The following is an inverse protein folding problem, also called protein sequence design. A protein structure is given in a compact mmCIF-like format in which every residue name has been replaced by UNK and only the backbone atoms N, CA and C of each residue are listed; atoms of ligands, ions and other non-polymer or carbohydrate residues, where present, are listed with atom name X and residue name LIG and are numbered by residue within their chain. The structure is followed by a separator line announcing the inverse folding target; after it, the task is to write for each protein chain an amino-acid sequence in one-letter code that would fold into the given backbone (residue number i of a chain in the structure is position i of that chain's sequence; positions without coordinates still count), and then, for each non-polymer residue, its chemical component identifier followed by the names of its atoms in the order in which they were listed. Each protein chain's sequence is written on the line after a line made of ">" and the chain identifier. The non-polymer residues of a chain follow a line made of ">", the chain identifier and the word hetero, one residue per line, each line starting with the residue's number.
data_IF_828069909934
#
_entry.id   IF_828069909934
#
_cell.length_a   1.000
_cell.length_b   1.000
_cell.length_c   1.000
_cell.angle_alpha   90.00
_cell.angle_beta   90.00
_cell.angle_gamma   90.00
#
_symmetry.space_group_name_H-M   'P 1'
#
loop_
_entity.id
_entity.type
_entity.pdbx_description
1 polymer ?
#
# COMPACT_ATOMS: atom_id res chain seq x y z
N UNK A 1 -95.89 27.99 -11.42
CA UNK A 1 -94.62 27.10 -11.17
C UNK A 1 -94.06 28.04 -10.30
N UNK A 2 -93.57 28.62 -9.10
CA UNK A 2 -92.64 29.44 -8.64
C UNK A 2 -91.39 28.93 -8.43
N UNK A 3 -90.67 29.90 -9.19
CA UNK A 3 -89.00 29.26 -8.90
C UNK A 3 -88.78 29.38 -7.70
N UNK A 4 -88.32 28.47 -7.01
CA UNK A 4 -87.52 28.26 -5.39
C UNK A 4 -86.03 29.39 -5.75
N UNK A 5 -85.58 30.42 -5.78
CA UNK A 5 -84.74 30.96 -6.21
C UNK A 5 -83.45 31.17 -4.92
N UNK A 6 -83.76 30.81 -3.50
CA UNK A 6 -83.12 30.57 -2.33
C UNK A 6 -82.24 29.06 -1.97
N UNK A 7 -82.59 27.59 -2.68
CA UNK A 7 -82.10 26.72 -2.51
C UNK A 7 -80.68 26.84 -3.21
N UNK A 8 -80.65 27.40 -4.48
CA UNK A 8 -79.38 27.58 -4.75
C UNK A 8 -78.20 29.03 -4.35
N UNK A 9 -78.31 29.73 -3.86
CA UNK A 9 -77.75 30.40 -2.85
C UNK A 9 -77.29 29.84 -1.77
N UNK A 10 -78.06 28.72 -1.15
CA UNK A 10 -77.41 28.10 0.45
C UNK A 10 -76.75 27.05 -0.03
N UNK A 11 -76.90 26.14 -1.32
CA UNK A 11 -75.76 25.02 -1.81
C UNK A 11 -74.65 25.71 -2.40
N UNK A 12 -74.49 26.57 -3.23
CA UNK A 12 -73.62 27.36 -3.37
C UNK A 12 -72.71 27.98 -2.21
N UNK A 13 -73.47 28.52 -1.18
CA UNK A 13 -72.43 28.75 0.21
C UNK A 13 -72.04 27.78 1.09
N UNK A 14 -72.90 26.15 1.01
CA UNK A 14 -72.48 25.27 1.64
C UNK A 14 -71.40 24.87 1.01
N UNK A 15 -71.38 25.04 -0.58
CA UNK A 15 -69.89 24.19 -1.34
C UNK A 15 -69.04 25.15 -1.29
N UNK A 16 -69.14 26.62 -1.23
CA UNK A 16 -68.25 28.04 -1.06
C UNK A 16 -66.96 27.25 0.95
N UNK A 17 -67.93 27.51 1.70
CA UNK A 17 -67.70 26.62 3.02
C UNK A 17 -67.02 25.66 3.22
N UNK A 18 -66.56 24.49 2.43
CA UNK A 18 -65.77 23.28 2.17
C UNK A 18 -64.92 23.47 1.09
N UNK A 19 -65.17 24.19 -0.45
CA UNK A 19 -64.37 24.30 -1.68
C UNK A 19 -62.92 25.46 -1.20
N UNK A 20 -63.12 26.35 -0.11
CA UNK A 20 -62.54 27.27 -0.13
C UNK A 20 -61.47 26.35 0.83
N UNK A 21 -61.26 26.15 2.37
CA UNK A 21 -60.91 25.84 2.72
C UNK A 21 -60.11 24.33 2.32
N UNK A 22 -60.69 23.65 1.88
CA UNK A 22 -60.01 22.38 0.98
C UNK A 22 -58.71 22.79 -0.34
N UNK A 23 -59.20 24.23 -0.89
CA UNK A 23 -58.55 24.41 -1.97
C UNK A 23 -57.09 24.97 -1.77
N UNK A 24 -57.50 26.63 -0.31
CA UNK A 24 -56.55 26.67 0.77
C UNK A 24 -55.55 25.67 1.21
N UNK A 25 -56.35 24.88 1.67
CA UNK A 25 -54.93 23.47 2.09
C UNK A 25 -54.39 23.07 1.04
N UNK A 26 -54.95 22.41 0.32
CA UNK A 26 -54.30 21.56 -1.01
C UNK A 26 -53.41 22.20 -1.42
N UNK A 27 -53.21 23.82 -1.40
CA UNK A 27 -52.25 25.30 -2.41
C UNK A 27 -51.14 25.62 -0.94
N UNK A 28 -51.71 25.13 0.28
CA UNK A 28 -50.43 25.22 1.07
C UNK A 28 -49.81 24.20 1.40
N UNK A 29 -50.51 22.82 1.27
CA UNK A 29 -50.07 21.40 1.24
C UNK A 29 -48.68 21.30 0.06
N UNK A 30 -49.33 21.99 -1.17
CA UNK A 30 -48.67 21.35 -2.38
C UNK A 30 -47.52 22.77 -2.36
N UNK A 31 -46.96 23.75 -2.10
CA UNK A 31 -46.19 24.48 -1.43
C UNK A 31 -45.27 24.17 -0.97
N UNK A 32 -45.86 23.51 0.58
CA UNK A 32 -44.87 22.74 1.12
C UNK A 32 -43.93 21.68 0.54
N UNK A 33 -44.71 21.15 -0.36
CA UNK A 33 -44.39 20.06 -0.70
C UNK A 33 -43.02 20.18 -1.66
N UNK A 34 -43.47 21.27 -2.61
CA UNK A 34 -42.73 21.91 -3.36
C UNK A 34 -41.67 22.59 -2.99
N UNK A 35 -41.22 23.15 -2.04
CA UNK A 35 -40.77 23.92 -1.00
C UNK A 35 -39.49 23.06 -0.87
N UNK A 36 -39.94 22.16 -0.25
CA UNK A 36 -39.35 20.28 0.67
C UNK A 36 -38.71 19.68 -0.60
N UNK A 37 -39.12 19.73 -1.91
CA UNK A 37 -38.71 18.96 -2.76
C UNK A 37 -37.67 19.82 -3.31
N UNK A 38 -37.35 20.91 -3.43
CA UNK A 38 -36.64 21.84 -3.92
C UNK A 38 -35.42 22.14 -3.04
N UNK A 39 -35.70 21.76 -1.55
CA UNK A 39 -34.36 21.36 -0.85
C UNK A 39 -34.09 20.26 -0.78
N UNK A 40 -34.69 19.50 -0.86
CA UNK A 40 -33.95 18.15 -1.24
C UNK A 40 -33.35 17.81 -2.30
N UNK A 41 -33.47 18.28 -3.57
CA UNK A 41 -32.65 18.45 -4.61
C UNK A 41 -31.23 19.73 -4.82
N UNK A 42 -31.74 20.76 -4.05
CA UNK A 42 -30.32 21.24 -3.28
C UNK A 42 -29.45 20.63 -2.28
N UNK A 43 -29.85 19.95 -1.53
CA UNK A 43 -29.06 19.10 -0.98
C UNK A 43 -28.56 17.76 -1.57
N UNK A 44 -28.97 17.50 -2.17
CA UNK A 44 -28.60 16.09 -3.41
C UNK A 44 -27.80 16.66 -4.17
N UNK A 45 -27.73 17.58 -4.96
CA UNK A 45 -26.52 18.69 -5.82
C UNK A 45 -25.22 18.84 -4.84
N UNK A 46 -25.81 19.42 -3.72
CA UNK A 46 -24.10 19.71 -2.75
C UNK A 46 -23.77 18.39 -2.58
N UNK A 47 -24.64 17.45 -2.05
CA UNK A 47 -23.29 16.12 -2.02
C UNK A 47 -22.84 15.40 -2.92
N UNK A 48 -23.40 16.21 -4.06
CA UNK A 48 -23.07 15.41 -5.80
C UNK A 48 -21.85 15.68 -5.58
N UNK A 49 -21.27 17.34 -5.62
CA UNK A 49 -20.36 17.81 -5.83
C UNK A 49 -19.48 17.70 -4.99
N UNK A 50 -19.81 17.25 -3.30
CA UNK A 50 -18.82 17.25 -2.20
C UNK A 50 -18.08 16.03 -2.53
N UNK A 51 -19.02 14.53 -3.31
CA UNK A 51 -18.39 13.18 -3.58
C UNK A 51 -17.59 13.39 -4.74
N UNK A 52 -17.85 14.47 -5.95
CA UNK A 52 -17.40 14.61 -6.85
C UNK A 52 -15.53 14.96 -6.52
N UNK A 53 -15.62 15.39 -5.67
CA UNK A 53 -14.18 16.03 -5.42
C UNK A 53 -13.31 14.88 -4.95
N UNK A 54 -13.94 13.99 -4.03
CA UNK A 54 -13.46 13.12 -3.56
C UNK A 54 -13.25 11.86 -4.64
N UNK A 55 -13.98 11.62 -5.79
CA UNK A 55 -13.88 10.77 -6.67
C UNK A 55 -12.84 11.05 -7.86
N UNK A 56 -12.66 12.46 -8.08
CA UNK A 56 -11.19 13.16 -8.56
C UNK A 56 -10.22 12.84 -7.89
N UNK A 57 -9.88 12.91 -6.28
CA UNK A 57 -8.74 12.26 -5.73
C UNK A 57 -8.30 11.14 -6.15
N UNK A 58 -9.47 10.24 -5.43
CA UNK A 58 -9.26 8.52 -5.78
C UNK A 58 -8.76 8.42 -7.27
N UNK A 59 -9.09 9.20 -8.57
CA UNK A 59 -9.10 8.60 -9.53
C UNK A 59 -7.35 9.41 -9.38
N UNK A 60 -6.96 10.30 -9.49
CA UNK A 60 -5.56 10.99 -9.25
C UNK A 60 -4.79 10.04 -8.24
N UNK A 61 -5.08 9.17 -7.46
CA UNK A 61 -4.22 9.06 -6.40
C UNK A 61 -4.08 6.94 -7.36
N UNK A 62 -5.14 6.64 -8.06
CA UNK A 62 -4.95 5.34 -8.71
C UNK A 62 -4.34 5.66 -10.17
N UNK A 63 -3.74 6.95 -10.36
CA UNK A 63 -3.11 7.20 -11.37
C UNK A 63 -1.29 6.46 -11.60
N UNK A 64 -1.43 7.39 -10.20
CA UNK A 64 0.27 7.21 -10.05
C UNK A 64 0.04 7.09 -8.31
N UNK A 65 0.91 6.02 -8.07
CA UNK A 65 1.26 5.12 -6.65
C UNK A 65 2.68 5.58 -5.97
N UNK A 66 3.13 6.94 -6.79
CA UNK A 66 4.32 7.69 -6.17
C UNK A 66 4.46 8.44 -5.93
N UNK A 67 4.22 9.61 -6.82
CA UNK A 67 4.08 11.46 -6.59
C UNK A 67 2.65 12.08 -6.31
N UNK A 68 2.80 12.85 -5.77
CA UNK A 68 1.43 13.95 -5.51
C UNK A 68 0.81 13.19 -4.30
N UNK A 69 0.97 12.60 -3.58
CA UNK A 69 -0.22 11.98 -2.75
C UNK A 69 -0.13 12.97 -1.02
N UNK A 70 1.15 13.67 -0.82
CA UNK A 70 1.28 14.66 0.35
C UNK A 70 1.97 16.12 -0.11
N UNK A 71 1.61 16.05 -1.50
CA UNK A 71 2.19 17.82 -1.78
C UNK A 71 1.37 18.56 -2.00
N UNK A 72 1.38 19.85 -1.58
CA UNK A 72 -0.12 21.16 -1.25
C UNK A 72 -0.29 21.21 -2.97
N UNK A 73 0.59 21.45 -3.71
CA UNK A 73 0.73 21.81 -5.45
C UNK A 73 -0.22 20.84 -5.91
N UNK A 74 -0.12 19.56 -5.86
CA UNK A 74 -0.53 18.33 -6.33
C UNK A 74 -1.93 18.11 -5.97
N UNK A 75 -2.19 18.61 -4.62
CA UNK A 75 -3.37 18.36 -3.89
C UNK A 75 -4.89 19.67 -4.19
N UNK A 76 -3.77 20.79 -4.77
CA UNK A 76 -4.87 21.73 -5.12
C UNK A 76 -6.06 21.86 -5.70
N UNK A 77 -7.13 21.93 -5.28
CA UNK A 77 -7.48 22.36 -6.82
C UNK A 77 -8.75 23.58 -6.97
N UNK A 78 -8.84 23.88 -8.20
CA UNK A 78 -9.67 24.94 -8.62
C UNK A 78 -11.25 24.81 -8.28
N UNK A 79 -12.01 25.75 -7.47
CA UNK A 79 -13.44 25.23 -7.22
C UNK A 79 -14.01 24.99 -8.63
N UNK A 80 -15.10 23.71 -8.87
CA UNK A 80 -15.60 23.77 -10.40
C UNK A 80 -16.72 24.26 -10.03
N UNK A 81 -16.34 25.49 -10.89
CA UNK A 81 -17.14 26.79 -11.25
C UNK A 81 -18.66 25.31 -12.17
N UNK A 82 -20.08 25.08 -12.27
CA UNK A 82 -21.01 24.79 -12.96
C UNK A 82 -21.84 25.97 -12.63
N UNK A 83 -22.85 26.32 -13.50
CA UNK A 83 -24.07 26.64 -13.17
C UNK A 83 -25.33 26.79 -12.25
N UNK A 84 -24.67 25.48 -11.74
CA UNK A 84 -25.74 25.10 -10.67
C UNK A 84 -24.90 25.04 -9.27
N UNK A 85 -23.80 25.55 -9.32
CA UNK A 85 -23.25 25.32 -8.01
C UNK A 85 -21.74 25.30 -7.83
N UNK A 86 -21.01 24.93 -6.36
CA UNK A 86 -19.73 25.00 -6.15
C UNK A 86 -19.06 23.96 -5.31
N UNK A 87 -17.82 23.85 -5.55
CA UNK A 87 -17.13 22.93 -4.76
C UNK A 87 -16.06 23.07 -4.29
N UNK A 88 -15.59 22.86 -2.97
CA UNK A 88 -13.97 23.21 -2.41
C UNK A 88 -13.21 21.98 -1.70
N UNK A 89 -12.20 22.23 -1.72
CA UNK A 89 -11.49 20.45 -0.72
C UNK A 89 -10.34 21.99 0.41
N UNK A 90 -10.15 21.52 1.32
CA UNK A 90 -9.14 21.50 2.12
C UNK A 90 -8.41 20.00 2.51
N UNK A 91 -7.35 19.98 2.86
CA UNK A 91 -6.59 18.57 2.95
C UNK A 91 -5.58 18.88 3.80
N UNK A 92 -5.09 18.68 4.49
CA UNK A 92 -3.99 17.65 5.94
C UNK A 92 -3.41 15.95 5.59
N UNK A 93 -2.38 16.55 5.38
CA UNK A 93 -0.75 15.41 4.90
C UNK A 93 -0.68 14.93 6.05
N UNK A 94 -0.55 13.67 6.63
CA UNK A 94 -0.06 12.97 7.72
C UNK A 94 1.14 12.25 6.44
N UNK A 95 2.36 12.44 6.15
CA UNK A 95 3.43 11.91 5.31
C UNK A 95 4.44 11.00 6.54
N UNK A 96 4.40 10.88 7.69
CA UNK A 96 4.97 9.95 8.69
C UNK A 96 3.85 9.20 8.24
N UNK A 97 2.44 9.05 8.98
CA UNK A 97 1.94 8.20 8.92
C UNK A 97 0.94 7.79 7.91
N UNK A 98 1.13 8.11 6.20
CA UNK A 98 1.06 7.48 5.33
C UNK A 98 -0.55 7.79 5.01
N UNK A 99 -1.21 8.79 5.43
CA UNK A 99 -2.63 9.47 5.73
C UNK A 99 -2.61 10.88 4.78
N UNK A 100 -3.61 10.68 4.14
CA UNK A 100 -4.47 11.98 3.46
C UNK A 100 -5.88 12.21 4.19
N UNK A 101 -5.87 13.40 5.11
CA UNK A 101 -7.41 13.77 5.67
C UNK A 101 -7.93 14.55 4.64
N UNK A 102 -8.97 14.78 3.88
CA UNK A 102 -9.48 15.48 3.21
C UNK A 102 -10.79 15.92 3.47
N UNK A 103 -11.54 17.14 3.41
CA UNK A 103 -12.27 17.77 3.54
C UNK A 103 -12.70 18.91 2.21
N UNK A 104 -14.03 18.04 1.91
CA UNK A 104 -14.33 18.41 0.45
C UNK A 104 -15.40 18.97 0.71
N UNK A 105 -16.17 20.43 0.28
CA UNK A 105 -17.44 20.70 0.68
C UNK A 105 -17.99 20.92 -0.91
N UNK A 106 -19.77 20.85 -0.85
CA UNK A 106 -20.10 21.33 -2.44
C UNK A 106 -21.32 21.88 -1.50
N UNK A 107 -21.54 23.46 -2.69
CA UNK A 107 -22.62 24.08 -2.30
C UNK A 107 -23.23 24.46 -3.85
N UNK A 108 -24.63 24.63 -3.68
CA UNK A 108 -25.68 24.77 -4.47
C UNK A 108 -26.13 26.29 -3.95
N UNK A 109 -26.08 26.78 -5.59
CA UNK A 109 -26.66 28.16 -6.04
C UNK A 109 -25.40 28.90 -6.66
N UNK A 110 -26.02 29.94 -6.99
CA UNK A 110 -25.33 31.21 -7.85
C UNK A 110 -24.47 31.82 -7.04
N UNK A 111 -23.93 31.46 -5.90
CA UNK A 111 -22.87 32.77 -5.31
C UNK A 111 -22.75 31.46 -3.97
N UNK A 112 -20.97 31.26 -3.90
CA UNK A 112 -20.17 30.38 -3.25
C UNK A 112 -20.28 31.53 -1.41
N UNK A 113 -20.48 32.48 -1.48
CA UNK A 113 -20.44 33.23 -0.35
C UNK A 113 -21.86 33.09 0.44
N UNK A 114 -23.46 32.65 0.17
CA UNK A 114 -24.62 32.48 0.25
C UNK A 114 -24.98 31.44 -0.45
N UNK A 115 -24.71 30.46 -0.10
CA UNK A 115 -25.26 29.00 -0.91
C UNK A 115 -26.82 28.76 -0.10
N UNK A 116 -27.73 28.21 -1.48
CA UNK A 116 -28.82 27.73 -1.08
C UNK A 116 -28.40 26.47 0.00
N UNK A 117 -27.87 25.71 -0.39
CA UNK A 117 -27.58 24.31 0.57
C UNK A 117 -25.99 24.08 0.59
N UNK A 118 -25.66 23.84 1.77
CA UNK A 118 -24.03 23.77 2.05
C UNK A 118 -24.58 21.47 2.49
N UNK A 119 -23.07 21.08 1.93
CA UNK A 119 -22.46 19.45 2.37
C UNK A 119 -21.06 19.33 2.33
N UNK A 120 -20.95 19.20 3.92
CA UNK A 120 -19.71 18.70 3.98
C UNK A 120 -19.45 17.29 4.09
N UNK A 121 -17.70 16.73 3.59
CA UNK A 121 -17.91 15.50 3.45
C UNK A 121 -16.10 15.01 3.83
N UNK A 122 -16.25 14.48 4.99
CA UNK A 122 -14.81 14.00 5.19
C UNK A 122 -14.62 12.73 5.03
N UNK A 123 -12.85 12.41 4.25
CA UNK A 123 -12.72 10.89 3.83
C UNK A 123 -11.23 10.80 5.03
N UNK A 124 -10.68 10.13 5.18
CA UNK A 124 -9.53 9.31 5.11
C UNK A 124 -9.28 8.38 4.60
N UNK A 125 -7.85 9.25 3.43
CA UNK A 125 -6.66 7.72 2.93
C UNK A 125 -5.83 7.38 3.37
N UNK A 126 -5.68 6.53 3.60
CA UNK A 126 -3.98 5.77 3.69
C UNK A 126 -3.62 5.03 2.71
N UNK A 127 -2.03 5.09 2.73
CA UNK A 127 -1.43 5.45 1.29
C UNK A 127 -0.68 3.47 1.81
N UNK A 128 -0.50 2.51 1.36
CA UNK A 128 -0.45 1.15 2.06
C UNK A 128 0.70 0.58 0.42
N UNK A 129 2.05 0.36 0.89
CA UNK A 129 2.46 -0.62 -0.21
C UNK A 129 2.41 -1.59 0.27
N UNK A 130 2.43 -2.44 -1.25
CA UNK A 130 1.68 -3.78 -1.27
C UNK A 130 3.40 -4.50 -0.77
N UNK A 131 4.28 -3.85 -1.04
CA UNK A 131 5.54 -4.56 -0.78
C UNK A 131 6.43 -4.26 0.21
N UNK A 132 5.25 -3.90 1.42
CA UNK A 132 5.45 -3.88 2.98
C UNK A 132 4.01 -4.54 3.62
N UNK A 133 2.87 -4.60 2.90
CA UNK A 133 2.13 -5.65 3.56
C UNK A 133 2.14 -7.19 3.28
N UNK A 134 2.22 -7.58 1.99
CA UNK A 134 2.44 -8.71 1.70
C UNK A 134 4.32 -9.20 2.31
N UNK A 135 3.89 -10.41 2.91
CA UNK A 135 5.19 -11.14 3.73
C UNK A 135 5.62 -11.91 2.29
N UNK A 136 5.07 -12.33 1.11
CA UNK A 136 5.65 -12.71 0.42
C UNK A 136 4.80 -12.99 -0.84
N UNK A 137 5.36 -11.90 -2.44
CA UNK A 137 4.24 -11.38 -2.92
C UNK A 137 5.27 -12.13 -4.68
N UNK A 138 4.62 -13.05 -4.78
CA UNK A 138 5.01 -13.54 -6.51
C UNK A 138 4.23 -13.35 -7.73
N UNK A 139 5.14 -12.61 -8.42
CA UNK A 139 4.86 -12.60 -10.12
C UNK A 139 4.66 -13.96 -10.90
N UNK A 140 4.24 -14.79 -10.64
CA UNK A 140 3.81 -15.80 -11.61
C UNK A 140 3.10 -17.33 -11.07
N UNK A 141 3.68 -18.39 -11.87
CA UNK A 141 3.21 -19.66 -10.70
C UNK A 141 4.82 -19.75 -9.87
N UNK A 142 4.19 -20.92 -8.98
CA UNK A 142 5.39 -21.12 -7.94
C UNK A 142 4.93 -22.49 -7.49
N UNK A 143 6.04 -22.94 -7.26
CA UNK A 143 6.08 -24.27 -6.05
C UNK A 143 6.75 -24.42 -4.64
N UNK A 144 5.94 -24.94 -3.93
CA UNK A 144 6.64 -24.74 -2.77
C UNK A 144 7.02 -26.10 -2.42
N UNK A 145 8.03 -26.72 -2.18
CA UNK A 145 8.20 -28.11 -2.09
C UNK A 145 9.08 -28.51 -0.92
N UNK A 146 9.36 -27.21 -0.18
CA UNK A 146 9.57 -27.84 1.47
C UNK A 146 8.70 -28.01 1.94
N UNK A 147 9.75 -29.07 2.78
CA UNK A 147 9.02 -29.72 3.71
C UNK A 147 9.04 -28.82 5.52
N UNK A 148 8.26 -29.05 6.35
CA UNK A 148 7.89 -28.24 8.03
C UNK A 148 8.81 -26.96 7.56
N UNK A 149 8.04 -26.08 6.99
CA UNK A 149 7.96 -24.51 6.77
C UNK A 149 6.74 -24.14 7.25
N UNK A 150 7.15 -22.75 8.13
CA UNK A 150 6.11 -22.53 8.52
C UNK A 150 6.60 -20.47 7.95
N UNK A 151 5.27 -20.64 6.96
CA UNK A 151 5.47 -19.09 6.11
C UNK A 151 4.36 -17.68 7.28
N UNK A 152 4.77 -16.76 7.58
CA UNK A 152 4.07 -15.57 8.03
C UNK A 152 4.09 -14.27 7.28
N UNK A 153 2.73 -13.76 7.70
CA UNK A 153 2.21 -12.71 6.96
C UNK A 153 1.22 -12.96 5.58
N UNK A 154 0.82 -12.16 5.36
CA UNK A 154 -0.10 -12.72 4.05
C UNK A 154 0.81 -12.28 2.96
N UNK A 155 0.01 -13.19 2.10
CA UNK A 155 0.62 -14.16 0.56
C UNK A 155 0.11 -13.84 -0.87
N UNK A 156 0.23 -13.46 -1.46
CA UNK A 156 0.09 -12.59 -2.94
C UNK A 156 0.78 -13.85 -3.86
N UNK A 157 -0.15 -14.63 -5.10
CA UNK A 157 1.13 -15.04 -6.11
C UNK A 157 -0.03 -15.06 -7.47
N UNK A 158 0.25 -14.28 -8.44
CA UNK A 158 -0.53 -13.61 -9.45
C UNK A 158 -0.49 -15.38 -10.29
N UNK A 159 0.04 -16.28 -10.44
CA UNK A 159 0.04 -17.66 -10.65
C UNK A 159 -0.95 -18.68 -10.18
N UNK A 160 -0.49 -19.92 -10.73
CA UNK A 160 -0.45 -20.77 -10.26
C UNK A 160 0.19 -21.15 -8.94
N UNK A 161 -0.19 -21.71 -7.77
CA UNK A 161 0.59 -22.70 -6.39
C UNK A 161 0.71 -23.72 -6.42
N UNK A 162 1.06 -24.02 -6.36
CA UNK A 162 1.07 -25.69 -6.04
C UNK A 162 2.03 -25.74 -4.58
N UNK A 163 1.54 -26.56 -4.06
CA UNK A 163 1.94 -27.23 -2.18
C UNK A 163 2.61 -28.31 -2.15
N UNK A 164 3.64 -28.97 -2.16
CA UNK A 164 3.99 -30.31 -2.37
C UNK A 164 5.00 -30.73 -1.30
N UNK A 165 5.11 -29.63 -0.59
CA UNK A 165 6.29 -30.14 0.58
C UNK A 165 5.03 -30.24 2.02
N UNK A 166 5.35 -31.67 3.04
CA UNK A 166 4.66 -31.86 3.77
C UNK A 166 5.07 -30.95 4.74
N UNK A 167 3.89 -30.96 5.98
CA UNK A 167 3.83 -30.19 6.95
C UNK A 167 4.07 -28.78 6.96
N UNK A 168 3.53 -28.14 5.66
CA UNK A 168 3.46 -26.66 5.48
C UNK A 168 2.57 -25.85 6.28
N UNK A 169 2.87 -25.18 6.81
CA UNK A 169 1.47 -23.90 7.25
C UNK A 169 1.90 -22.74 7.42
N UNK A 170 0.73 -21.96 6.67
CA UNK A 170 0.13 -20.67 6.57
C UNK A 170 -0.22 -19.49 7.58
N UNK A 171 0.73 -18.77 8.33
CA UNK A 171 0.26 -18.37 9.31
C UNK A 171 0.09 -16.51 9.21
N UNK A 172 -0.64 -15.89 9.88
CA UNK A 172 -0.43 -13.83 10.10
C UNK A 172 -1.26 -13.56 8.57
N UNK A 173 -1.48 -13.60 7.94
CA UNK A 173 -2.40 -13.53 6.79
C UNK A 173 -3.69 -14.49 5.61
N UNK A 174 -4.08 -13.33 4.91
CA UNK A 174 -4.61 -14.75 3.82
C UNK A 174 -3.76 -14.71 2.69
N UNK A 175 -3.92 -16.29 2.12
CA UNK A 175 -3.60 -16.56 1.16
C UNK A 175 -3.98 -15.82 -0.23
N UNK A 176 -3.87 -15.81 -1.13
CA UNK A 176 -3.93 -14.95 -1.98
C UNK A 176 -3.51 -15.60 -3.28
N UNK A 177 -4.39 -16.17 -4.23
CA UNK A 177 -4.02 -17.19 -5.82
C UNK A 177 -4.59 -16.53 -7.05
N UNK A 178 -3.62 -15.45 -7.81
CA UNK A 178 -4.94 -15.66 -8.86
C UNK A 178 -4.99 -16.65 -10.02
N UNK A 179 -4.60 -17.68 -9.91
CA UNK A 179 -4.33 -19.29 -10.55
C UNK A 179 -5.15 -20.14 -9.83
N UNK A 180 -5.00 -21.70 -10.48
CA UNK A 180 -5.23 -22.64 -9.61
C UNK A 180 -4.31 -23.08 -8.53
N UNK A 181 -5.12 -23.85 -7.11
CA UNK A 181 -4.21 -23.73 -5.88
C UNK A 181 -4.01 -25.43 -5.77
N UNK A 182 -2.46 -26.10 -5.97
CA UNK A 182 -2.81 -27.34 -5.97
C UNK A 182 -2.14 -27.97 -4.58
N UNK A 183 -2.72 -28.37 -3.62
CA UNK A 183 -2.06 -29.43 -2.79
C UNK A 183 -2.02 -30.98 -2.68
N UNK A 184 -1.01 -30.51 -2.77
CA UNK A 184 -0.25 -32.74 -2.46
C UNK A 184 0.46 -32.76 -1.34
N UNK A 185 0.83 -31.98 -0.58
CA UNK A 185 1.60 -32.21 0.92
C UNK A 185 1.01 -32.21 1.13
N UNK A 186 1.35 -33.46 2.76
CA UNK A 186 0.78 -33.69 3.74
C UNK A 186 0.30 -32.91 4.77
N UNK A 187 -0.72 -32.70 5.36
CA UNK A 187 -0.94 -31.52 7.08
C UNK A 187 -0.84 -30.29 6.29
N UNK A 188 -0.98 -30.00 5.21
CA UNK A 188 -0.90 -28.19 5.15
C UNK A 188 -2.01 -27.63 5.74
N UNK A 189 -1.24 -26.69 6.47
CA UNK A 189 -2.64 -25.57 6.93
C UNK A 189 -2.74 -24.17 6.65
N UNK A 190 -3.68 -23.34 6.75
CA UNK A 190 -4.00 -22.14 6.24
C UNK A 190 -4.97 -21.26 7.01
N UNK A 191 -3.67 -20.68 7.99
CA UNK A 191 -4.48 -20.08 9.67
C UNK A 191 -4.51 -18.90 9.42
N UNK A 192 -5.97 -18.62 8.14
CA UNK A 192 -5.81 -16.99 7.12
C UNK A 192 -7.55 -17.66 6.36
N UNK A 193 -7.79 -16.56 5.42
CA UNK A 193 -8.20 -16.62 4.37
C UNK A 193 -8.05 -17.19 2.94
N UNK A 194 -8.57 -17.81 2.34
CA UNK A 194 -8.01 -17.49 1.00
C UNK A 194 -9.12 -17.58 0.01
N UNK A 195 -8.06 -16.73 -1.11
CA UNK A 195 -8.51 -16.59 -2.24
C UNK A 195 -8.07 -16.89 -3.38
N UNK A 196 -8.74 -17.48 -4.42
CA UNK A 196 -8.33 -18.32 -5.43
C UNK A 196 -9.49 -18.02 -7.12
N UNK A 197 -8.74 -17.65 -8.03
CA UNK A 197 -8.96 -17.71 -8.88
C UNK A 197 -9.76 -19.11 -9.57
N UNK A 198 -9.17 -20.22 -9.95
CA UNK A 198 -9.11 -21.08 -10.51
C UNK A 198 -9.90 -22.62 -9.69
N UNK A 199 -8.79 -23.39 -10.02
CA UNK A 199 -9.17 -24.64 -8.98
C UNK A 199 -8.63 -25.01 -7.82
N UNK A 200 -9.39 -25.06 -6.82
CA UNK A 200 -8.75 -25.76 -5.71
C UNK A 200 -8.66 -27.50 -5.91
N UNK A 201 -7.66 -28.30 -5.93
CA UNK A 201 -6.55 -29.26 -5.85
C UNK A 201 -6.74 -29.83 -4.14
N UNK A 202 -7.08 -31.04 -3.95
CA UNK A 202 -6.45 -31.53 -2.61
C UNK A 202 -7.34 -30.56 -1.21
N UNK A 203 -7.11 -31.38 -0.13
CA UNK A 203 -7.63 -30.84 1.14
C UNK A 203 -6.91 -30.09 1.92
N UNK A 204 -6.24 -29.22 1.60
CA UNK A 204 -5.37 -28.28 2.93
C UNK A 204 -6.51 -27.89 3.93
N UNK A 205 -5.93 -27.88 5.65
CA UNK A 205 -6.38 -27.57 6.56
C UNK A 205 -6.90 -25.94 6.61
N UNK A 206 -8.16 -25.35 6.65
CA UNK A 206 -8.13 -24.15 7.28
C UNK A 206 -8.72 -23.85 7.80
N UNK A 207 -8.42 -22.29 8.37
CA UNK A 207 -8.95 -21.59 9.62
C UNK A 207 -9.63 -20.69 9.51
N UNK A 208 -10.01 -19.68 8.05
CA UNK A 208 -10.61 -18.87 7.87
C UNK A 208 -11.47 -19.19 6.65
N UNK A 209 -12.01 -18.95 5.79
CA UNK A 209 -12.91 -18.72 4.41
C UNK A 209 -12.07 -19.34 3.35
N UNK A 210 -12.75 -19.67 2.86
CA UNK A 210 -12.74 -20.28 1.03
C UNK A 210 -13.09 -19.69 0.07
N UNK A 211 -12.27 -18.72 -0.54
CA UNK A 211 -13.34 -17.60 -1.59
C UNK A 211 -12.42 -18.27 -2.97
N UNK A 212 -13.33 -19.16 -3.97
CA UNK A 212 -13.42 -18.70 -5.50
C UNK A 212 -13.34 -17.75 -6.16
N UNK A 213 -12.74 -16.43 -5.58
CA UNK A 213 -12.93 -15.06 -5.74
C UNK A 213 -11.35 -14.35 -5.84
N UNK A 214 -10.67 -14.16 -7.08
CA UNK A 214 -9.58 -13.01 -7.12
C UNK A 214 -10.25 -11.17 -7.54
N UNK A 215 -9.65 -10.67 -6.62
CA UNK A 215 -10.13 -9.36 -6.46
C UNK A 215 -9.48 -8.59 -8.29
N UNK A 216 -10.12 -8.61 -9.08
CA UNK A 216 -10.10 -7.99 -10.52
C UNK A 216 -8.64 -6.63 -9.81
N UNK A 217 -8.81 -5.83 -9.11
CA UNK A 217 -7.66 -4.69 -8.70
C UNK A 217 -6.57 -5.05 -8.39
N UNK A 218 -6.05 -6.43 -8.33
CA UNK A 218 -5.12 -6.70 -7.55
C UNK A 218 -4.03 -6.67 -8.78
N UNK A 219 -3.31 -5.09 -9.39
CA UNK A 219 -2.15 -5.24 -9.89
C UNK A 219 -0.78 -5.26 -9.10
N UNK A 220 0.19 -5.95 -9.77
CA UNK A 220 1.43 -6.12 -9.28
C UNK A 220 2.26 -5.60 -9.28
N UNK A 221 2.92 -4.70 -8.01
CA UNK A 221 3.36 -3.33 -8.16
C UNK A 221 4.71 -3.53 -8.94
N UNK A 222 4.87 -2.50 -9.89
CA UNK A 222 6.10 -2.49 -10.70
C UNK A 222 6.78 -1.12 -10.40
N UNK A 223 8.33 -1.13 -9.85
CA UNK A 223 9.31 -0.22 -9.60
C UNK A 223 9.82 0.93 -11.18
N UNK A 224 8.99 1.81 -10.61
CA UNK A 224 9.42 3.01 -11.70
C UNK A 224 10.50 3.76 -11.37
N UNK A 225 11.32 2.91 -12.07
CA UNK A 225 13.07 4.02 -12.25
C UNK A 225 13.46 5.31 -12.21
N UNK A 226 12.78 5.67 -13.04
CA UNK A 226 12.05 7.02 -13.74
C UNK A 226 12.01 8.40 -11.96
N UNK A 227 11.24 7.63 -11.41
CA UNK A 227 11.14 8.21 -10.04
C UNK A 227 12.43 8.50 -9.28
N UNK A 228 13.05 6.96 -9.12
CA UNK A 228 14.49 6.85 -8.39
C UNK A 228 15.41 7.47 -8.85
N UNK A 229 15.27 7.39 -10.01
CA UNK A 229 16.65 8.65 -11.01
C UNK A 229 16.05 9.97 -10.94
N UNK A 230 14.95 10.72 -10.69
CA UNK A 230 14.60 12.09 -9.97
C UNK A 230 14.71 12.13 -8.70
N UNK A 231 14.30 11.71 -7.72
CA UNK A 231 14.54 12.08 -6.33
C UNK A 231 15.26 10.80 -5.69
N UNK A 232 16.59 10.57 -6.14
CA UNK A 232 17.26 9.72 -4.91
C UNK A 232 17.88 11.06 -4.27
N UNK A 233 18.64 10.94 -3.07
CA UNK A 233 18.83 11.73 -2.49
C UNK A 233 20.63 11.26 -2.08
N UNK A 234 21.47 10.27 -2.38
CA UNK A 234 22.53 9.69 -3.13
C UNK A 234 22.66 8.82 -4.17
N UNK A 235 23.88 9.38 -5.54
CA UNK A 235 23.52 8.65 -6.74
C UNK A 235 25.48 8.07 -5.85
N UNK A 236 25.44 6.75 -7.01
CA UNK A 236 26.48 6.08 -7.21
C UNK A 236 26.32 5.55 -8.27
N UNK A 237 28.08 6.14 -8.78
CA UNK A 237 28.06 6.09 -10.52
C UNK A 237 29.08 4.41 -10.86
N UNK A 238 29.67 4.47 -9.72
CA UNK A 238 31.35 3.46 -9.80
C UNK A 238 31.06 2.24 -9.42
N UNK A 239 31.79 1.40 -9.96
CA UNK A 239 31.64 0.03 -9.58
C UNK A 239 32.85 -0.92 -9.50
N UNK A 240 33.21 -2.07 -8.42
CA UNK A 240 31.76 -2.41 -7.41
C UNK A 240 31.92 -1.32 -6.21
N UNK A 241 30.78 -1.08 -6.07
CA UNK A 241 30.67 -0.38 -4.08
C UNK A 241 29.86 -1.02 -3.06
N UNK A 242 30.95 -0.74 -2.07
CA UNK A 242 30.36 -1.65 -0.77
C UNK A 242 30.18 -0.67 -0.25
N UNK A 243 28.69 -0.39 -0.06
CA UNK A 243 28.04 0.43 1.21
C UNK A 243 28.00 -0.40 2.71
N UNK A 244 28.76 0.06 3.71
CA UNK A 244 28.08 -0.07 5.38
C UNK A 244 27.49 0.72 5.99
N UNK A 245 26.68 -0.04 6.18
CA UNK A 245 25.79 0.87 7.17
C UNK A 245 26.24 0.79 8.54
N UNK A 246 26.31 2.02 9.19
CA UNK A 246 26.91 2.30 10.22
C UNK A 246 25.97 3.24 11.18
N UNK A 247 25.03 2.01 12.03
CA UNK A 247 24.21 2.34 13.08
C UNK A 247 25.11 2.56 14.28
N UNK A 248 25.73 1.70 14.94
CA UNK A 248 26.87 1.37 16.16
C UNK A 248 27.95 2.54 16.60
N UNK A 249 27.66 3.47 17.31
CA UNK A 249 27.31 3.11 18.48
C UNK A 249 26.38 4.15 18.52
N UNK A 250 26.11 4.97 17.71
CA UNK A 250 24.66 6.16 17.73
C UNK A 250 25.00 7.03 15.84
N UNK A 251 25.63 6.28 14.97
CA UNK A 251 25.63 7.46 13.81
C UNK A 251 24.16 6.92 13.43
N UNK A 252 23.99 8.12 12.58
CA UNK A 252 22.81 7.80 11.04
C UNK A 252 23.44 7.88 10.10
N UNK A 253 24.62 6.97 9.90
CA UNK A 253 25.42 6.88 8.26
C UNK A 253 25.35 5.82 7.64
N UNK A 254 25.99 5.68 6.38
CA UNK A 254 26.34 4.90 5.61
C UNK A 254 28.02 5.43 5.37
N UNK A 255 28.93 4.41 5.05
CA UNK A 255 30.15 4.51 4.37
C UNK A 255 30.32 3.87 3.23
N UNK A 256 30.96 4.08 2.67
CA UNK A 256 31.47 3.69 1.03
C UNK A 256 32.77 2.88 1.27
N UNK A 257 32.96 1.60 1.47
CA UNK A 257 34.10 1.07 2.14
C UNK A 257 35.40 0.91 0.50
N UNK A 258 37.04 1.28 0.89
CA UNK A 258 37.33 1.63 -0.12
C UNK A 258 37.78 3.24 -0.31
N UNK A 259 36.88 3.98 0.37
CA UNK A 259 36.69 5.61 0.90
C UNK A 259 36.80 6.16 2.22
N UNK A 260 37.03 7.67 1.80
CA UNK A 260 36.49 8.48 3.36
C UNK A 260 35.38 8.77 3.06
N UNK A 261 34.30 8.05 2.24
CA UNK A 261 33.15 9.00 2.09
C UNK A 261 31.81 8.24 3.34
N UNK A 262 31.43 8.83 4.03
CA UNK A 262 30.37 8.92 5.04
C UNK A 262 29.60 9.94 4.55
N UNK A 263 28.07 9.34 4.62
CA UNK A 263 27.11 9.85 4.74
C UNK A 263 26.12 9.93 5.54
N UNK A 264 25.36 11.00 5.98
CA UNK A 264 24.19 10.67 6.85
C UNK A 264 23.29 10.60 6.07
N UNK A 265 22.34 9.38 7.15
CA UNK A 265 20.67 9.34 6.90
C UNK A 265 19.93 10.61 7.21
N UNK A 266 19.02 11.08 5.88
CA UNK A 266 18.28 11.83 6.51
C UNK A 266 17.04 11.51 7.76
N UNK A 267 16.52 12.34 8.41
CA UNK A 267 15.69 12.19 8.90
C UNK A 267 14.10 11.59 8.44
N UNK A 268 13.84 12.55 7.30
CA UNK A 268 13.00 12.08 6.31
C UNK A 268 13.13 10.79 5.88
N UNK A 269 14.09 10.06 5.54
CA UNK A 269 14.04 8.64 4.75
C UNK A 269 15.20 8.94 3.89
N UNK A 270 16.11 8.06 2.83
CA UNK A 270 16.82 8.04 2.04
C UNK A 270 16.69 6.95 1.01
N UNK A 271 16.95 7.76 -0.31
CA UNK A 271 16.62 6.90 -1.61
C UNK A 271 18.20 7.04 -2.02
N UNK A 272 19.08 5.56 -2.27
CA UNK A 272 20.55 5.66 -2.30
C UNK A 272 20.37 5.05 -4.20
N UNK A 273 20.49 5.70 -5.34
CA UNK A 273 20.34 5.60 -6.69
C UNK A 273 21.60 4.48 -7.37
N UNK A 274 21.98 3.80 -7.04
CA UNK A 274 22.90 2.84 -8.05
C UNK A 274 22.23 3.11 -9.75
N UNK A 275 23.58 3.98 -10.16
CA UNK A 275 23.37 4.00 -11.83
C UNK A 275 24.12 2.98 -12.61
N UNK A 276 23.61 2.08 -13.53
CA UNK A 276 24.48 1.40 -13.83
C UNK A 276 25.61 0.51 -13.53
N UNK A 277 25.10 0.27 -12.19
CA UNK A 277 26.52 -0.27 -10.53
C UNK A 277 25.92 -1.65 -10.26
N UNK A 278 27.02 -2.41 -9.82
CA UNK A 278 26.18 -3.47 -8.66
C UNK A 278 26.02 -3.08 -7.39
N UNK A 279 26.01 -3.07 -6.35
CA UNK A 279 26.48 -3.09 -4.83
C UNK A 279 25.93 -3.69 -3.96
N UNK A 280 27.19 -3.90 -2.77
CA UNK A 280 27.13 -4.75 -1.83
C UNK A 280 26.98 -4.03 -0.28
N UNK A 281 25.99 -4.02 0.01
CA UNK A 281 25.25 -3.72 1.57
C UNK A 281 25.17 -4.95 2.47
N UNK A 282 25.70 -3.90 3.50
CA UNK A 282 25.80 -4.63 4.86
C UNK A 282 25.82 -3.88 6.15
N UNK A 283 25.46 -4.31 7.35
CA UNK A 283 25.97 -3.21 8.81
C UNK A 283 24.76 -3.20 9.08
N UNK A 284 24.59 -1.98 9.81
CA UNK A 284 23.11 -1.95 10.82
C UNK A 284 22.73 -0.20 10.33
N UNK A 285 21.13 -0.46 10.04
CA UNK A 285 20.63 0.65 9.50
C UNK A 285 19.74 0.97 10.24
N UNK A 286 20.09 2.90 10.51
CA UNK A 286 19.60 3.48 11.74
C UNK A 286 19.18 4.90 10.93
N UNK A 287 17.26 5.00 10.33
CA UNK A 287 16.36 5.83 9.99
C UNK A 287 15.97 4.76 8.49
N UNK A 288 15.17 5.36 7.90
CA UNK A 288 14.56 4.77 6.74
C UNK A 288 15.36 4.59 4.93
N UNK A 289 15.60 3.66 4.72
CA UNK A 289 16.74 3.52 3.75
C UNK A 289 15.99 2.86 2.46
N UNK A 290 16.00 3.47 1.49
CA UNK A 290 15.93 2.71 0.08
C UNK A 290 17.36 2.55 -0.83
N UNK A 291 17.30 1.56 -1.40
CA UNK A 291 18.62 1.16 -2.24
C UNK A 291 18.04 0.59 -3.59
N UNK A 292 18.55 1.48 -4.11
CA UNK A 292 17.51 1.18 -5.84
C UNK A 292 18.57 1.24 -7.15
N UNK A 293 19.07 0.26 -7.47
CA UNK A 293 19.54 -0.30 -9.07
C UNK A 293 19.08 0.50 -10.14
N UNK A 294 19.61 0.86 -11.19
CA UNK A 294 19.06 0.57 -12.47
C UNK A 294 20.29 -0.45 -13.69
N UNK A 295 19.85 -1.03 -14.64
CA UNK A 295 20.85 -1.39 -15.52
C UNK A 295 20.59 -0.92 -16.86
N UNK A 296 21.92 -0.17 -17.68
CA UNK A 296 21.44 0.46 -18.81
C UNK A 296 22.34 -1.17 -19.30
N UNK A 297 22.41 -1.67 -18.91
CA UNK A 297 23.47 -2.98 -19.09
C UNK A 297 23.26 -4.21 -18.70
N UNK A 298 23.71 -5.73 -19.27
CA UNK A 298 23.03 -6.94 -18.59
C UNK A 298 23.75 -7.67 -17.81
N UNK A 299 24.63 -6.74 -17.17
CA UNK A 299 26.02 -7.23 -16.13
C UNK A 299 25.65 -6.45 -15.06
N UNK A 300 25.35 -5.17 -15.02
CA UNK A 300 25.01 -4.38 -14.33
C UNK A 300 23.27 -4.44 -13.38
N UNK A 301 23.35 -3.82 -12.52
CA UNK A 301 22.14 -3.31 -11.58
C UNK A 301 21.74 -4.59 -10.69
N UNK A 302 22.78 -5.16 -10.21
CA UNK A 302 22.69 -6.49 -8.86
C UNK A 302 22.80 -5.54 -7.60
N UNK A 303 22.32 -6.24 -6.65
CA UNK A 303 22.81 -5.70 -5.19
C UNK A 303 23.05 -7.33 -4.32
N UNK A 304 23.76 -7.12 -3.55
CA UNK A 304 24.70 -8.17 -2.67
C UNK A 304 24.07 -7.81 -1.79
N UNK A 305 23.76 -8.47 -0.70
CA UNK A 305 23.64 -8.35 0.68
C UNK A 305 24.33 -9.72 1.64
N UNK A 306 25.24 -8.80 2.15
CA UNK A 306 26.48 -9.65 3.03
C UNK A 306 27.60 -9.70 2.55
N UNK A 307 28.41 -10.23 2.58
CA UNK A 307 29.92 -10.39 2.02
C UNK A 307 30.26 -12.09 2.68
N UNK A 308 31.01 -12.24 1.72
CA UNK A 308 31.88 -14.03 1.84
C UNK A 308 32.79 -14.17 2.95
N UNK A 309 33.62 -13.19 3.36
CA UNK A 309 34.72 -12.84 3.99
C UNK A 309 34.50 -12.45 5.48
N UNK A 310 33.20 -12.43 6.20
CA UNK A 310 33.10 -11.61 6.81
C UNK A 310 31.84 -11.36 7.41
N UNK A 311 31.66 -11.48 8.79
CA UNK A 311 30.49 -11.55 9.26
C UNK A 311 29.66 -10.03 8.76
N UNK A 312 28.90 -10.27 8.11
CA UNK A 312 28.09 -8.97 7.28
C UNK A 312 26.52 -9.19 7.34
N UNK A 313 25.95 -9.78 8.67
CA UNK A 313 24.56 -9.26 8.73
C UNK A 313 23.89 -7.72 8.30
N UNK A 314 22.33 -7.65 7.76
CA UNK A 314 22.35 -6.42 7.55
C UNK A 314 21.08 -6.36 8.48
N UNK A 315 20.63 -5.79 9.59
CA UNK A 315 19.89 -5.20 10.83
C UNK A 315 19.49 -4.02 11.13
N UNK A 316 18.61 -3.94 11.96
CA UNK A 316 18.35 -2.74 12.64
C UNK A 316 18.76 -1.86 13.13
N UNK A 317 18.64 -0.89 13.57
CA UNK A 317 19.35 -0.31 15.08
C UNK A 317 17.93 -0.55 16.21
N UNK A 318 18.67 -0.26 17.29
CA UNK A 318 17.19 -0.24 18.19
C UNK A 318 17.66 0.98 18.99
N UNK A 319 17.14 2.02 18.99
CA UNK A 319 17.34 3.26 20.05
C UNK A 319 17.09 2.80 21.50
N UNK A 320 16.46 1.86 21.76
CA UNK A 320 15.87 1.56 23.29
C UNK A 320 16.86 0.99 24.30
N UNK A 321 17.42 -0.09 22.98
CA UNK A 321 18.59 -0.82 23.48
C UNK A 321 20.09 -0.29 23.29
N UNK A 322 19.95 0.66 22.67
CA UNK A 322 21.39 0.61 21.61
C UNK A 322 21.97 -0.01 21.04
N UNK A 323 21.17 -1.12 20.78
CA UNK A 323 22.03 -2.59 20.12
C UNK A 323 21.11 -3.11 18.63
N UNK A 324 21.39 -3.94 18.34
CA UNK A 324 20.89 -4.22 16.74
C UNK A 324 19.44 -5.07 16.78
N UNK A 325 18.20 -4.96 16.07
CA UNK A 325 16.84 -5.63 15.89
C UNK A 325 17.20 -6.24 14.52
N UNK A 326 15.73 -7.19 14.45
CA UNK A 326 14.98 -7.96 13.36
C UNK A 326 13.92 -7.20 13.05
N UNK A 327 13.34 -6.23 13.95
CA UNK A 327 11.78 -5.62 13.02
C UNK A 327 11.85 -4.20 13.30
N UNK A 328 11.66 -3.59 12.51
CA UNK A 328 11.40 -2.19 11.82
C UNK A 328 10.32 -1.28 13.46
N UNK A 329 10.31 -1.69 14.22
CA UNK A 329 9.66 -1.20 15.72
C UNK A 329 9.71 0.28 16.04
N UNK A 330 10.62 0.67 16.17
CA UNK A 330 11.44 1.83 16.07
C UNK A 330 12.05 3.09 15.09
N UNK A 331 10.59 2.46 14.07
CA UNK A 331 11.22 3.70 12.50
C UNK A 331 11.92 3.57 12.20
N UNK A 332 13.23 2.52 12.37
CA UNK A 332 14.21 2.13 10.93
C UNK A 332 13.28 0.91 10.06
N UNK A 333 14.15 1.24 9.12
CA UNK A 333 13.60 0.21 7.85
C UNK A 333 14.50 0.09 6.80
N UNK A 334 14.50 -0.98 6.21
CA UNK A 334 15.46 -0.76 4.82
C UNK A 334 14.67 -1.35 3.62
N UNK A 335 14.84 -1.32 2.37
CA UNK A 335 14.13 -1.88 1.06
C UNK A 335 15.71 -1.94 0.14
N UNK A 336 15.85 -2.94 -1.06
CA UNK A 336 16.63 -3.19 -1.88
C UNK A 336 15.68 -3.85 -2.57
N UNK A 337 15.69 -2.98 -4.00
CA UNK A 337 15.11 -2.37 -5.36
C UNK A 337 16.24 -3.10 -5.78
N UNK A 338 16.94 -3.83 -6.17
CA UNK A 338 17.94 -4.20 -7.58
C UNK A 338 17.16 -4.95 -8.81
N UNK A 339 17.54 -3.92 -9.99
CA UNK A 339 17.06 -4.22 -11.52
C UNK A 339 17.33 -5.54 -11.45
N UNK A 340 18.30 -6.27 -11.25
CA UNK A 340 18.82 -7.23 -12.55
C UNK A 340 19.36 -8.28 -11.80
N UNK A 341 18.87 -8.52 -10.45
CA UNK A 341 19.40 -9.45 -9.37
C UNK A 341 19.26 -8.81 -7.74
N UNK A 342 19.04 -10.00 -7.12
CA UNK A 342 19.40 -10.26 -5.84
C UNK A 342 20.07 -11.51 -5.08
N UNK A 343 21.38 -11.45 -4.75
CA UNK A 343 22.30 -12.13 -3.86
C UNK A 343 22.37 -11.65 -2.34
N UNK A 344 22.02 -12.92 -1.40
CA UNK A 344 22.30 -13.39 -0.36
C UNK A 344 23.77 -13.77 -0.20
N UNK A 345 24.41 -13.13 0.20
CA UNK A 345 25.94 -13.66 0.37
C UNK A 345 26.14 -13.91 2.05
N UNK A 346 26.39 -15.36 2.47
CA UNK A 346 26.93 -15.31 3.91
C UNK A 346 28.13 -15.49 3.55
N UNK A 347 28.58 -15.41 5.24
CA UNK A 347 30.32 -15.71 4.83
C UNK A 347 30.68 -16.80 4.93
N UNK A 348 31.53 -17.38 4.30
CA UNK A 348 32.23 -19.05 3.37
C UNK A 348 33.18 -19.34 4.18
N UNK A 349 34.35 -18.39 4.30
CA UNK A 349 35.70 -18.08 4.91
C UNK A 349 35.30 -19.13 6.66
N UNK A 350 36.30 -20.18 7.04
CA UNK A 350 36.42 -20.52 8.05
C UNK A 350 36.44 -19.42 9.44
N UNK A 351 35.41 -19.47 10.31
CA UNK A 351 34.75 -20.25 10.67
C UNK A 351 33.61 -19.54 9.85
N UNK A 352 33.25 -20.09 9.54
CA UNK A 352 31.26 -19.74 8.34
C UNK A 352 30.47 -19.46 9.49
N UNK A 353 29.60 -18.40 8.60
CA UNK A 353 28.77 -18.37 9.64
C UNK A 353 27.41 -18.05 8.51
N UNK A 354 25.84 -18.07 9.68
CA UNK A 354 24.39 -17.66 9.26
C UNK A 354 24.43 -15.90 8.76
N UNK A 355 23.75 -15.73 8.04
CA UNK A 355 23.21 -14.63 7.70
C UNK A 355 22.18 -14.47 8.08
N UNK A 356 21.98 -13.16 8.78
CA UNK A 356 20.86 -12.54 8.72
C UNK A 356 20.07 -10.96 8.04
N UNK A 357 19.30 -10.92 7.24
CA UNK A 357 18.99 -9.65 6.34
C UNK A 357 17.42 -9.45 6.69
N UNK A 358 17.63 -7.80 7.17
CA UNK A 358 16.01 -7.45 7.53
C UNK A 358 15.89 -6.32 6.27
N UNK A 359 14.54 -6.54 6.19
CA UNK A 359 14.13 -5.34 4.74
C UNK A 359 13.16 -5.97 4.01
N UNK A 360 12.75 -5.22 2.66
CA UNK A 360 11.83 -5.40 1.45
C UNK A 360 13.00 -5.38 1.12
N UNK A 361 12.32 -6.58 -0.10
CA UNK A 361 13.23 -7.07 -1.22
C UNK A 361 12.43 -7.49 -2.40
N UNK A 362 12.64 -6.29 -3.51
CA UNK A 362 11.83 -6.77 -4.70
C UNK A 362 13.20 -6.43 -5.91
N UNK A 363 12.99 -7.92 -6.08
CA UNK A 363 14.26 -8.17 -7.17
C UNK A 363 13.66 -8.19 -9.02
N UNK A 364 13.70 -7.08 -9.34
CA UNK A 364 13.30 -7.06 -10.66
C UNK A 364 14.14 -8.24 -12.11
N UNK A 365 14.50 -8.41 -11.57
CA UNK A 365 15.74 -9.80 -12.42
C UNK A 365 14.17 -10.40 -13.23
N UNK A 366 14.49 -11.55 -13.84
CA UNK A 366 13.56 -12.43 -14.32
C UNK A 366 13.81 -13.74 -13.45
N UNK A 367 14.78 -13.99 -12.60
CA UNK A 367 15.05 -15.36 -11.63
C UNK A 367 15.04 -14.77 -10.38
N UNK A 368 14.66 -16.43 -9.75
CA UNK A 368 15.06 -16.29 -8.42
C UNK A 368 16.30 -14.94 -7.70
N UNK A 369 15.88 -14.93 -6.62
CA UNK A 369 16.92 -14.72 -5.54
C UNK A 369 17.66 -15.38 -5.03
N UNK A 370 19.28 -15.43 -5.62
CA UNK A 370 20.32 -16.35 -5.34
C UNK A 370 20.87 -16.04 -4.03
N UNK A 371 20.95 -17.29 -3.50
CA UNK A 371 21.96 -17.34 -2.11
C UNK A 371 23.56 -17.99 -2.27
N UNK A 372 24.52 -16.92 -1.42
CA UNK A 372 25.89 -17.71 -1.71
C UNK A 372 26.22 -18.23 -0.10
N UNK A 373 26.20 -18.97 0.64
CA UNK A 373 26.52 -19.76 1.96
C UNK A 373 27.42 -21.29 2.36
N UNK A 374 27.40 -21.08 3.09
CA UNK A 374 28.03 -22.16 3.15
C UNK A 374 26.73 -23.53 3.68
N UNK A 375 26.92 -24.39 3.18
CA UNK A 375 25.54 -25.68 3.18
C UNK A 375 25.43 -25.90 5.06
N UNK A 376 26.23 -25.70 6.16
CA UNK A 376 26.41 -25.90 7.33
C UNK A 376 25.14 -24.78 8.41
N UNK A 377 25.18 -23.54 7.33
CA UNK A 377 24.77 -22.80 8.10
C UNK A 377 23.34 -22.36 7.51
N UNK A 378 22.75 -21.08 8.10
CA UNK A 378 21.23 -21.06 7.99
C UNK A 378 21.52 -19.51 6.91
N UNK A 379 20.38 -18.88 6.78
CA UNK A 379 19.51 -17.62 6.20
C UNK A 379 18.73 -17.38 7.17
N UNK A 380 18.67 -16.52 7.21
CA UNK A 380 17.57 -15.59 8.37
C UNK A 380 17.12 -14.21 7.55
N UNK A 381 15.98 -14.04 7.07
CA UNK A 381 14.96 -12.97 6.22
C UNK A 381 13.92 -12.72 7.06
N UNK A 382 14.20 -11.15 7.55
CA UNK A 382 12.80 -10.97 8.26
C UNK A 382 12.06 -9.21 7.48
N UNK A 383 11.20 -9.82 7.23
CA UNK A 383 10.67 -8.32 6.73
C UNK A 383 9.97 -9.22 5.27
N UNK A 384 10.18 -8.76 3.77
CA UNK A 384 9.62 -9.07 2.79
C UNK A 384 9.67 -9.16 1.70
N UNK A 385 9.73 -10.54 0.70
CA UNK A 385 10.49 -10.49 -0.91
C UNK A 385 9.07 -10.80 -1.87
N UNK A 386 9.34 -10.83 -2.94
CA UNK A 386 9.15 -10.23 -4.20
C UNK A 386 9.33 -11.76 -4.78
N UNK A 387 10.14 -12.74 -4.75
CA UNK A 387 10.60 -14.16 -5.44
C UNK A 387 11.00 -15.32 -4.55
N UNK A 388 11.19 -15.82 -4.68
CA UNK A 388 11.73 -17.45 -4.15
C UNK A 388 13.40 -17.45 -4.28
N UNK A 389 14.04 -17.89 -3.17
CA UNK A 389 15.22 -17.54 -2.89
C UNK A 389 15.80 -19.12 -3.10
N UNK A 390 16.54 -19.20 -3.92
CA UNK A 390 17.65 -20.28 -4.21
C UNK A 390 18.37 -20.85 -3.34
N UNK A 391 18.29 -21.68 -2.58
CA UNK A 391 18.63 -22.34 -1.37
C UNK A 391 20.30 -23.34 -1.73
N UNK A 392 21.05 -22.41 -1.25
CA UNK A 392 22.72 -22.67 -0.85
C UNK A 392 22.96 -22.96 0.38
N UNK A 393 22.24 -22.43 1.26
CA UNK A 393 22.20 -22.43 3.06
C UNK A 393 21.36 -24.34 3.20
N UNK A 394 21.81 -24.39 4.34
CA UNK A 394 20.89 -25.98 4.94
C UNK A 394 19.66 -25.50 5.00
N UNK A 395 19.38 -24.37 5.04
CA UNK A 395 18.16 -23.86 5.44
C UNK A 395 17.51 -22.51 5.78
N UNK A 396 16.62 -22.27 4.91
CA UNK A 396 16.35 -20.86 5.35
C UNK A 396 15.17 -20.62 6.16
N UNK A 397 15.00 -19.38 6.90
CA UNK A 397 14.06 -18.85 8.04
C UNK A 397 13.45 -17.94 7.63
N UNK A 398 12.49 -17.37 7.37
CA UNK A 398 11.51 -16.43 6.80
C UNK A 398 10.83 -15.58 7.24
N UNK A 399 10.58 -14.81 8.07
CA UNK A 399 9.82 -14.15 8.87
C UNK A 399 9.07 -13.04 8.68
N UNK A 400 7.89 -12.76 8.20
CA UNK A 400 7.59 -11.26 8.12
C UNK A 400 7.60 -10.53 9.24
N UNK A 401 7.81 -9.11 8.97
CA UNK A 401 8.48 -7.96 9.67
C UNK A 401 6.94 -7.17 9.53
N UNK A 402 5.99 -6.83 10.70
CA UNK A 402 4.80 -5.82 10.13
C UNK A 402 4.95 -5.14 10.96
N UNK A 403 6.37 -4.43 11.10
CA UNK A 403 6.32 -3.25 11.30
C UNK A 403 6.86 -2.33 10.81
N UNK A 404 6.94 -3.07 9.10
CA UNK A 404 7.09 -2.08 7.59
C UNK A 404 6.12 -1.62 7.21
N UNK A 405 4.79 -2.16 7.79
CA UNK A 405 3.91 -1.24 6.98
C UNK A 405 3.75 0.04 7.98
N UNK A 406 4.28 -0.16 8.86
CA UNK A 406 3.94 1.11 10.01
C UNK A 406 4.99 2.43 9.69
N UNK A 407 6.32 2.03 9.47
CA UNK A 407 7.56 2.59 9.40
C UNK A 407 7.83 1.84 7.77
N UNK A 408 7.67 1.97 6.62
CA UNK A 408 7.74 1.54 5.20
C UNK A 408 9.34 2.35 4.74
N UNK A 409 10.34 2.32 4.18
CA UNK A 409 11.20 2.68 3.41
C UNK A 409 10.58 3.28 2.41
N UNK A 410 11.21 4.69 2.35
CA UNK A 410 11.16 5.49 1.29
C UNK A 410 11.07 5.60 0.25
N UNK A 411 9.74 5.94 -1.01
CA UNK A 411 9.71 5.65 -2.20
C UNK A 411 9.36 4.54 -2.92
N UNK A 412 8.50 3.79 -1.90
CA UNK A 412 8.12 2.10 -2.25
C UNK A 412 6.32 3.07 -2.82
N UNK A 413 6.09 2.16 -3.72
CA UNK A 413 4.49 2.27 -4.11
C UNK A 413 3.63 2.20 -4.18
N UNK A 414 2.70 2.81 -3.48
CA UNK A 414 1.96 3.54 -2.66
C UNK A 414 0.83 3.48 -3.25
N UNK A 415 -0.38 2.19 -2.87
CA UNK A 415 -1.44 2.44 -3.27
C UNK A 415 -2.67 3.03 -2.15
N UNK A 416 -3.83 3.77 -3.00
CA UNK A 416 -4.61 4.21 -2.01
C UNK A 416 -5.60 3.50 -1.10
N UNK A 417 -5.90 3.30 -0.29
CA UNK A 417 -7.06 2.54 0.64
C UNK A 417 -7.42 3.64 1.49
N UNK A 418 -8.73 3.46 1.04
CA UNK A 418 -10.27 4.32 1.63
C UNK A 418 -10.28 4.02 3.55
N UNK A 419 -10.06 4.07 4.17
CA UNK A 419 -10.33 3.84 5.51
C UNK A 419 -11.80 4.17 6.13
N UNK A 420 -11.95 5.62 5.65
CA UNK A 420 -13.64 5.99 6.42
C UNK A 420 -14.20 7.25 5.72
N UNK A 421 -15.26 7.38 5.30
CA UNK A 421 -16.11 8.27 4.99
C UNK A 421 -17.41 8.47 5.68
N UNK A 422 -17.55 10.05 5.77
CA UNK A 422 -18.93 10.59 6.30
C UNK A 422 -18.97 11.71 5.79
N UNK A 423 -20.40 12.07 5.46
CA UNK A 423 -21.17 12.57 4.76
C UNK A 423 -21.29 13.21 5.91
N UNK A 424 -21.29 15.02 6.29
CA UNK A 424 -22.36 15.89 6.83
C UNK A 424 -23.37 16.72 6.51
#
# INVERSE_FOLDING_TARGET
>A
MKQRRGIALVVVNLLAVFLLPFVLYLMLTSNNFLKNSFREKQQKLSGSLASGVLVDFMRQFSQSYYEGHYDTESLSRNPVFRSVGFSSVDTEADAQGHRLYIHASGQSGSSAAAPLADKNLYGTVQFISDLTDYGTLIDGTFTLGKDNALYMGKWWITGNLTISGDNVTFMGGPLIVGGNLTVTGSNVRINGDIYYEGTLTGTPVVSGTKYNFYPSDMTYPSIRRTYHQANYNYKITADPSVIRFNAYPSSSTFSLIGTTITVPVTEAGMIIYGENVNLTLYGTVRGRVTVVTSNTSGTKGKITIGLFNQNANLLYYDPLTGGTTTSAVSGNSFAALPSNGLTFQGKTTTPAADLTVCGVYFDGSANNISTNGNSSKKLYLYGTRNKPVDQNFSSGVYTYDPWLNTFPPPGLPERPVLVTWHLR
#
